data_IF_091984619540
#
_entry.id   IF_091984619540
#
_cell.length_a   1.000
_cell.length_b   1.000
_cell.length_c   1.000
_cell.angle_alpha   90.00
_cell.angle_beta   90.00
_cell.angle_gamma   90.00
#
_symmetry.space_group_name_H-M   'P 1'
#
loop_
_entity.id
_entity.type
_entity.pdbx_description
1 polymer ?
#
# COMPACT_ATOMS: atom_id res chain seq x y z
N UNK A 1 -12.44 0.34 -5.79
CA UNK A 1 -13.68 0.57 -5.29
C UNK A 1 -15.11 0.74 -6.15
N UNK A 2 -15.90 0.15 -6.42
CA UNK A 2 -17.27 0.19 -7.31
C UNK A 2 -17.67 1.30 -6.60
N UNK A 3 -18.56 2.14 -8.06
CA UNK A 3 -19.18 3.47 -7.21
C UNK A 3 -20.64 2.60 -6.69
N UNK A 4 -21.01 1.78 -6.22
CA UNK A 4 -22.15 0.61 -6.31
C UNK A 4 -22.27 0.38 -4.82
N UNK A 5 -20.95 0.56 -4.22
CA UNK A 5 -20.48 0.45 -2.64
C UNK A 5 -20.53 1.81 -2.15
N UNK A 6 -20.50 2.56 -2.15
CA UNK A 6 -20.34 3.83 -2.06
C UNK A 6 -22.07 4.23 -1.51
N UNK A 7 -22.87 3.76 -2.46
CA UNK A 7 -24.52 4.27 -2.51
C UNK A 7 -25.00 3.39 -1.54
N UNK A 8 -24.34 1.89 -0.72
CA UNK A 8 -24.82 1.59 0.40
C UNK A 8 -24.54 2.60 2.01
N UNK A 9 -23.47 3.53 1.87
CA UNK A 9 -23.28 4.08 3.05
C UNK A 9 -23.95 5.24 3.72
N UNK A 10 -23.98 4.85 5.10
CA UNK A 10 -25.35 5.94 5.83
C UNK A 10 -24.54 7.35 5.21
N UNK A 11 -25.48 8.92 5.18
CA UNK A 11 -24.59 10.22 4.66
C UNK A 11 -23.30 10.16 6.20
N UNK A 12 -23.64 9.85 7.43
CA UNK A 12 -22.19 9.97 8.23
C UNK A 12 -20.98 9.25 8.03
N UNK A 13 -21.02 7.56 7.41
CA UNK A 13 -19.96 6.94 6.79
C UNK A 13 -19.51 7.50 5.83
N UNK A 14 -20.36 8.36 4.70
CA UNK A 14 -20.24 9.24 3.53
C UNK A 14 -19.14 9.62 3.90
N UNK A 15 -19.44 10.93 5.00
CA UNK A 15 -18.50 12.22 5.55
C UNK A 15 -17.31 11.67 6.24
N UNK A 16 -17.22 10.23 6.66
CA UNK A 16 -16.16 9.76 7.40
C UNK A 16 -15.11 9.56 6.28
N UNK A 17 -15.87 8.82 4.90
CA UNK A 17 -15.37 8.11 4.41
C UNK A 17 -14.55 9.30 3.10
N UNK A 18 -15.21 10.40 3.15
CA UNK A 18 -15.19 11.79 2.08
C UNK A 18 -13.93 11.99 2.66
N UNK A 19 -13.83 12.48 4.09
CA UNK A 19 -12.32 12.63 5.14
C UNK A 19 -11.67 11.99 4.62
N UNK A 20 -11.05 10.93 4.87
CA UNK A 20 -10.75 9.93 4.91
C UNK A 20 -9.62 9.84 3.57
N UNK A 21 -10.54 9.86 2.72
CA UNK A 21 -10.07 10.14 1.22
C UNK A 21 -9.44 11.51 0.88
N UNK A 22 -9.54 12.52 1.82
CA UNK A 22 -9.19 13.76 1.34
C UNK A 22 -7.57 13.67 1.96
N UNK A 23 -7.74 13.48 3.58
CA UNK A 23 -6.53 13.14 4.07
C UNK A 23 -5.97 12.34 3.39
N UNK A 24 -5.98 10.87 3.13
CA UNK A 24 -5.01 9.94 2.90
C UNK A 24 -4.57 10.51 1.45
N UNK A 25 -5.20 10.96 0.75
CA UNK A 25 -4.57 11.78 -1.05
C UNK A 25 -3.52 12.54 0.08
N UNK A 26 -3.60 13.52 0.81
CA UNK A 26 -2.42 14.54 0.98
C UNK A 26 -1.73 14.20 2.38
N UNK A 27 -1.96 12.86 2.39
CA UNK A 27 -0.84 12.20 3.46
C UNK A 27 0.55 12.64 3.72
N UNK A 28 0.88 13.11 4.79
CA UNK A 28 2.18 14.11 4.99
C UNK A 28 2.72 12.46 6.71
N UNK A 29 3.24 12.06 6.35
CA UNK A 29 3.51 10.64 7.52
C UNK A 29 4.26 11.42 8.52
N UNK A 30 4.84 12.77 8.75
CA UNK A 30 5.14 13.60 9.95
C UNK A 30 3.76 13.92 10.43
N UNK A 31 2.79 14.10 10.02
CA UNK A 31 1.68 14.40 10.62
C UNK A 31 0.14 13.68 10.67
N UNK A 32 0.05 12.75 12.00
CA UNK A 32 -0.51 11.75 11.63
C UNK A 32 -2.12 11.77 12.63
N UNK A 33 -2.11 13.31 13.22
CA UNK A 33 -3.14 13.28 13.85
C UNK A 33 -4.18 12.96 13.33
N UNK A 34 -4.44 13.82 11.68
CA UNK A 34 -5.94 13.55 10.96
C UNK A 34 -6.66 12.00 10.96
N UNK A 35 -5.37 11.13 11.05
CA UNK A 35 -5.76 9.62 10.84
C UNK A 35 -6.16 8.93 12.15
N UNK A 36 -6.40 10.04 13.24
CA UNK A 36 -6.52 9.15 14.62
C UNK A 36 -8.48 9.06 14.82
N UNK A 37 -8.91 7.85 15.34
CA UNK A 37 -10.58 8.30 16.06
C UNK A 37 -10.71 9.70 16.36
N UNK A 38 -10.03 10.08 17.11
CA UNK A 38 -10.34 10.88 18.16
C UNK A 38 -10.47 12.24 17.23
N UNK A 39 -9.79 12.95 16.18
CA UNK A 39 -9.70 13.48 15.58
C UNK A 39 -10.55 13.83 14.75
N UNK A 40 -10.71 12.47 14.01
CA UNK A 40 -12.04 12.38 13.07
C UNK A 40 -13.38 12.77 13.71
N UNK A 41 -13.73 12.36 14.60
CA UNK A 41 -14.67 12.49 15.73
C UNK A 41 -14.93 13.85 16.17
N UNK A 42 -13.74 14.29 16.32
CA UNK A 42 -13.99 16.26 16.56
C UNK A 42 -14.11 16.45 15.34
N UNK A 43 -13.41 16.18 14.01
CA UNK A 43 -13.56 17.66 12.64
C UNK A 43 -14.97 17.39 12.17
N UNK A 44 -15.50 16.21 12.36
CA UNK A 44 -16.91 15.28 11.97
C UNK A 44 -18.11 15.64 12.55
N UNK A 45 -17.54 16.01 13.93
CA UNK A 45 -18.97 16.25 15.26
C UNK A 45 -19.47 14.67 15.33
N UNK A 46 -18.67 13.74 15.54
CA UNK A 46 -19.10 12.06 15.20
C UNK A 46 -18.25 11.63 16.96
N UNK A 47 -19.35 10.75 17.76
CA UNK A 47 -18.82 10.42 18.85
C UNK A 47 -17.43 9.68 18.08
N UNK A 48 -16.58 9.45 19.23
CA UNK A 48 -15.53 8.76 19.17
C UNK A 48 -15.93 7.08 18.23
N UNK A 49 -16.66 6.72 19.61
CA UNK A 49 -16.80 5.44 19.43
C UNK A 49 -18.08 5.37 18.15
N UNK A 50 -18.53 5.82 17.53
CA UNK A 50 -19.36 5.67 16.38
C UNK A 50 -18.47 5.84 15.02
N UNK A 51 -17.07 6.97 15.20
CA UNK A 51 -16.19 6.89 14.84
C UNK A 51 -15.60 5.48 14.28
N UNK A 52 -14.46 4.77 15.71
CA UNK A 52 -14.74 3.59 15.59
C UNK A 52 -15.49 2.54 15.17
N UNK A 53 -16.45 2.08 15.05
CA UNK A 53 -17.75 1.18 14.82
C UNK A 53 -17.69 1.23 13.22
N UNK A 54 -17.51 2.50 12.58
CA UNK A 54 -17.46 2.72 11.21
C UNK A 54 -16.29 2.26 10.31
N UNK A 55 -14.94 2.71 11.28
CA UNK A 55 -13.54 2.24 10.52
C UNK A 55 -13.37 0.93 10.83
N UNK A 56 -13.83 -0.05 11.97
CA UNK A 56 -13.71 -1.23 11.91
C UNK A 56 -14.85 -1.96 10.79
N UNK A 57 -15.69 -1.37 10.63
CA UNK A 57 -16.83 -2.09 9.26
C UNK A 57 -15.96 -1.78 7.92
N UNK A 58 -15.35 -0.49 7.91
CA UNK A 58 -14.67 -0.52 6.42
C UNK A 58 -13.50 -0.97 6.71
N UNK A 59 -12.67 -1.50 7.58
CA UNK A 59 -11.45 -2.62 7.95
C UNK A 59 -12.08 -4.20 7.26
N UNK A 60 -13.16 -4.54 8.02
CA UNK A 60 -14.09 -5.66 7.63
C UNK A 60 -14.00 -5.79 6.02
N UNK A 61 -14.67 -4.77 5.23
CA UNK A 61 -14.85 -4.93 3.83
C UNK A 61 -13.22 -4.25 2.98
N UNK A 62 -12.03 -4.19 3.69
CA UNK A 62 -10.74 -4.32 3.54
C UNK A 62 -10.64 -2.95 2.71
N UNK A 63 -11.39 -1.43 2.73
CA UNK A 63 -11.44 -0.55 2.60
C UNK A 63 -10.40 0.21 2.99
N UNK A 64 -9.85 0.39 4.72
CA UNK A 64 -9.21 0.85 5.17
C UNK A 64 -7.55 -0.21 5.43
N UNK A 65 -6.67 0.75 5.70
CA UNK A 65 -5.32 0.13 6.39
C UNK A 65 -5.51 0.21 7.51
N UNK A 66 -4.62 -0.42 8.59
CA UNK A 66 -4.96 -0.20 10.25
C UNK A 66 -3.42 -0.16 10.28
N UNK A 67 -3.20 0.86 11.35
CA UNK A 67 -1.42 0.78 12.14
C UNK A 67 -2.00 0.80 13.40
N UNK A 68 -1.36 -0.36 14.09
CA UNK A 68 -1.77 -0.80 15.22
C UNK A 68 -0.72 -0.35 16.50
N UNK A 69 -0.74 1.05 15.95
CA UNK A 69 0.41 2.04 17.19
C UNK A 69 -0.71 2.70 18.39
N UNK A 70 -0.42 3.41 19.18
CA UNK A 70 -0.71 3.68 20.17
C UNK A 70 -0.42 5.61 20.39
N UNK A 71 -1.31 6.36 19.25
CA UNK A 71 -2.72 5.81 19.11
C UNK A 71 -3.02 4.83 17.73
N UNK A 72 -3.82 4.22 17.55
CA UNK A 72 -4.32 3.94 16.20
C UNK A 72 -4.39 4.52 14.33
N UNK A 73 -3.86 4.50 13.62
CA UNK A 73 -4.33 5.20 12.55
C UNK A 73 -4.99 4.72 11.51
N UNK A 74 -5.47 5.03 10.87
CA UNK A 74 -6.18 4.91 9.82
C UNK A 74 -6.03 5.07 8.66
N UNK A 75 -6.17 4.70 6.90
CA UNK A 75 -6.07 5.47 5.77
C UNK A 75 -6.85 4.18 4.54
N UNK A 76 -7.30 5.07 3.78
CA UNK A 76 -7.66 4.33 3.01
C UNK A 76 -6.79 3.77 2.00
N UNK A 77 -7.58 2.52 1.88
CA UNK A 77 -6.29 2.00 0.79
C UNK A 77 -6.20 2.29 -0.53
N UNK A 78 -7.26 2.15 -1.27
CA UNK A 78 -7.26 2.35 -2.52
C UNK A 78 -6.92 3.34 -2.97
N UNK A 79 -6.84 4.98 -2.24
CA UNK A 79 -6.18 6.44 -1.98
C UNK A 79 -4.62 5.94 -1.97
N UNK A 80 -4.20 5.69 -1.08
CA UNK A 80 -2.97 5.27 -0.57
C UNK A 80 -2.02 4.46 -1.89
N UNK A 81 -2.94 3.53 -2.54
CA UNK A 81 -2.24 2.35 -3.31
C UNK A 81 -2.18 3.71 -4.40
N UNK A 82 -2.76 4.23 -4.86
CA UNK A 82 -3.26 4.71 -5.86
C UNK A 82 -1.70 6.49 -6.26
N UNK A 83 -1.92 7.09 -4.63
CA UNK A 83 -1.34 8.02 -4.25
C UNK A 83 0.55 7.27 -4.44
N UNK A 84 0.55 6.42 -4.10
CA UNK A 84 2.58 5.85 -3.85
C UNK A 84 2.52 4.86 -5.40
N UNK A 85 1.26 5.21 -6.09
CA UNK A 85 1.64 3.92 -7.30
C UNK A 85 1.77 2.80 -6.63
N UNK A 86 1.54 1.62 -5.96
CA UNK A 86 1.40 0.90 -5.24
C UNK A 86 0.26 -0.19 -5.72
N UNK A 87 0.31 -2.04 -5.67
CA UNK A 87 -0.95 -2.22 -5.91
C UNK A 87 -1.74 -2.95 -4.96
N UNK A 88 -0.42 -3.53 -4.11
CA UNK A 88 -2.04 -3.98 -2.80
C UNK A 88 -0.97 -4.03 -1.68
N UNK A 89 -1.18 -3.50 -0.79
CA UNK A 89 -0.80 -3.21 0.66
C UNK A 89 -1.29 -3.98 1.62
N UNK A 90 -0.72 -4.55 2.51
CA UNK A 90 -1.46 -5.41 3.86
C UNK A 90 -2.59 -4.57 4.11
N UNK A 91 -3.50 -5.66 4.93
CA UNK A 91 -4.78 -4.93 5.86
C UNK A 91 -4.42 -4.28 7.14
N UNK A 92 -3.75 -4.82 7.72
CA UNK A 92 -2.64 -4.04 9.12
C UNK A 92 -1.12 -4.10 8.92
N UNK A 93 -0.78 -3.34 9.82
CA UNK A 93 0.42 -3.17 10.23
C UNK A 93 0.64 -2.74 11.56
N UNK A 94 2.11 -3.71 12.25
CA UNK A 94 2.58 -3.10 13.69
C UNK A 94 2.84 -1.78 14.18
N UNK A 95 3.82 -1.42 12.94
CA UNK A 95 4.16 0.07 12.69
C UNK A 95 4.10 0.85 11.44
N UNK A 96 4.09 1.63 11.56
CA UNK A 96 3.85 2.77 10.20
C UNK A 96 5.47 2.42 9.77
N UNK A 97 6.29 2.03 10.01
CA UNK A 97 7.52 1.79 9.07
C UNK A 97 7.67 1.01 8.47
N UNK A 98 6.57 -0.18 8.73
CA UNK A 98 6.32 -1.26 7.55
C UNK A 98 5.76 -1.04 6.32
N UNK A 99 4.26 0.00 6.91
CA UNK A 99 3.73 0.49 5.83
C UNK A 99 4.69 1.68 4.78
N UNK A 100 5.62 2.18 5.41
CA UNK A 100 6.52 2.89 4.46
C UNK A 100 7.30 2.38 4.02
N UNK A 101 7.84 1.35 4.00
CA UNK A 101 8.58 0.24 3.69
C UNK A 101 8.13 -0.47 2.46
N UNK A 102 6.88 -1.17 2.57
CA UNK A 102 6.24 -1.60 1.94
C UNK A 102 5.71 -0.21 0.16
N UNK A 103 5.21 0.94 0.72
CA UNK A 103 5.63 2.15 -0.15
C UNK A 103 6.23 2.06 -1.12
N UNK A 104 7.62 2.11 -0.11
CA UNK A 104 8.71 2.31 -0.77
C UNK A 104 9.29 1.44 -2.11
N UNK A 105 9.01 0.28 -1.48
CA UNK A 105 9.37 -0.83 -1.99
C UNK A 105 8.68 -1.76 -3.47
N UNK A 106 7.27 -0.92 -3.49
CA UNK A 106 6.22 -0.97 -4.49
C UNK A 106 6.03 0.26 -5.84
N UNK A 107 7.02 1.33 -5.06
CA UNK A 107 7.43 2.34 -5.97
C UNK A 107 8.65 2.21 -6.66
N UNK A 108 9.97 1.31 -5.88
CA UNK A 108 10.84 0.76 -7.01
C UNK A 108 10.66 -0.39 -7.26
N UNK A 109 9.54 -1.20 -7.45
CA UNK A 109 9.62 -2.59 -8.52
C UNK A 109 9.04 -1.99 -9.54
N UNK A 110 7.79 -0.72 -9.18
CA UNK A 110 7.01 -0.62 -10.68
C UNK A 110 7.65 0.84 -11.38
N UNK A 111 8.85 0.96 -11.10
CA UNK A 111 9.71 2.12 -11.32
C UNK A 111 10.94 1.02 -12.76
N UNK A 112 11.68 0.28 -11.83
CA UNK A 112 12.94 -0.25 -12.21
C UNK A 112 12.05 -1.30 -13.12
N UNK A 113 10.89 -2.68 -12.88
CA UNK A 113 10.81 -3.46 -13.83
C UNK A 113 9.54 -3.22 -14.48
N UNK A 114 9.18 -2.10 -14.99
CA UNK A 114 7.83 -1.18 -15.66
C UNK A 114 8.14 -1.53 -17.50
N UNK A 115 9.53 -1.72 -17.77
CA UNK A 115 10.08 -1.37 -18.88
C UNK A 115 10.30 -3.39 -19.63
N UNK A 116 9.52 -4.49 -18.30
CA UNK A 116 9.10 -5.56 -18.95
C UNK A 116 8.15 -5.90 -19.10
N UNK A 117 7.64 -6.49 -20.09
CA UNK A 117 6.60 -7.48 -20.78
C UNK A 117 6.27 -8.10 -19.80
N UNK A 118 4.74 -8.44 -19.31
CA UNK A 118 4.46 -9.62 -18.24
C UNK A 118 4.87 -9.86 -16.89
N UNK A 119 5.72 -8.27 -16.71
CA UNK A 119 6.32 -8.24 -15.29
C UNK A 119 4.89 -8.47 -14.25
N UNK A 120 3.79 -8.22 -14.90
CA UNK A 120 2.77 -8.31 -13.93
C UNK A 120 1.42 -9.78 -13.87
N UNK A 121 1.85 -10.30 -14.83
CA UNK A 121 1.38 -11.43 -15.46
C UNK A 121 2.46 -12.55 -15.14
N UNK A 122 2.63 -13.00 -16.31
CA UNK A 122 3.64 -14.62 -16.35
C UNK A 122 4.81 -14.10 -15.58
N UNK A 123 5.57 -12.78 -15.05
CA UNK A 123 6.87 -13.08 -14.84
C UNK A 123 6.93 -12.16 -13.66
N UNK A 124 5.23 -12.20 -12.76
CA UNK A 124 5.44 -11.58 -11.27
C UNK A 124 6.34 -12.49 -10.72
N UNK A 125 5.75 -13.64 -10.85
CA UNK A 125 6.66 -14.87 -9.65
C UNK A 125 8.25 -14.25 -10.10
N UNK A 126 8.75 -14.06 -11.03
CA UNK A 126 9.96 -13.95 -11.20
C UNK A 126 10.79 -12.52 -10.82
N UNK A 127 9.77 -11.97 -10.72
CA UNK A 127 10.09 -10.54 -10.07
C UNK A 127 10.02 -10.33 -8.84
N UNK A 128 9.21 -10.58 -8.37
CA UNK A 128 9.30 -11.01 -6.68
C UNK A 128 10.63 -11.65 -6.36
N UNK A 129 10.65 -13.06 -6.72
CA UNK A 129 12.07 -13.72 -6.36
C UNK A 129 13.20 -13.11 -6.17
N UNK A 130 13.43 -12.20 -7.27
CA UNK A 130 14.50 -11.19 -7.67
C UNK A 130 14.16 -9.91 -6.94
N UNK A 131 13.34 -9.38 -6.29
CA UNK A 131 13.24 -8.86 -5.53
C UNK A 131 13.79 -8.69 -3.62
N UNK A 132 13.08 -9.92 -3.50
CA UNK A 132 13.55 -10.64 -2.56
C UNK A 132 14.83 -11.21 -2.11
N UNK A 133 15.37 -11.52 -3.44
CA UNK A 133 16.55 -11.71 -3.15
C UNK A 133 17.67 -10.68 -3.24
N UNK A 134 17.43 -9.50 -3.67
CA UNK A 134 18.28 -8.35 -3.43
C UNK A 134 17.95 -7.53 -2.28
N UNK A 135 16.63 -7.72 -1.73
CA UNK A 135 16.25 -7.57 -0.38
C UNK A 135 16.72 -8.04 1.15
N UNK A 136 17.37 -9.28 1.16
CA UNK A 136 17.42 -10.13 1.56
C UNK A 136 18.57 -9.65 2.22
N UNK A 137 18.82 -9.22 3.73
CA UNK A 137 19.88 -8.87 4.55
C UNK A 137 21.03 -9.98 4.51
N UNK A 138 22.05 -10.14 4.92
CA UNK A 138 22.54 -8.35 5.30
C UNK A 138 22.71 -7.87 3.72
N UNK A 139 23.56 -8.71 2.55
CA UNK A 139 23.89 -8.63 1.37
C UNK A 139 23.04 -8.89 -0.10
N UNK A 140 21.84 -9.33 0.34
CA UNK A 140 21.45 -10.28 -0.94
C UNK A 140 21.41 -11.41 -0.85
N UNK A 141 20.78 -12.11 -1.56
CA UNK A 141 21.69 -13.49 -2.43
C UNK A 141 21.71 -13.66 -3.69
N UNK A 142 22.41 -14.49 -4.40
CA UNK A 142 23.01 -14.85 -4.97
C UNK A 142 21.39 -15.43 -6.33
N UNK A 143 21.65 -14.57 -7.32
CA UNK A 143 20.77 -14.65 -8.27
C UNK A 143 20.71 -15.81 -9.40
N UNK A 144 20.31 -16.54 -9.76
CA UNK A 144 20.40 -17.24 -11.18
C UNK A 144 18.94 -17.42 -12.10
N UNK A 145 18.98 -16.85 -13.31
CA UNK A 145 18.06 -16.80 -14.10
C UNK A 145 17.71 -17.94 -14.92
N UNK A 146 17.38 -18.98 -15.04
CA UNK A 146 17.20 -20.26 -16.07
C UNK A 146 16.21 -19.72 -16.61
N UNK A 147 16.35 -20.16 -18.24
CA UNK A 147 15.28 -20.58 -19.17
C UNK A 147 15.38 -20.53 -20.73
N UNK A 148 14.66 -20.49 -21.34
CA UNK A 148 15.20 -20.99 -23.00
C UNK A 148 15.92 -19.20 -23.63
N UNK A 149 16.90 -19.62 -24.75
CA UNK A 149 17.47 -18.51 -25.28
C UNK A 149 15.94 -17.49 -26.08
N UNK A 150 16.25 -16.29 -25.90
CA UNK A 150 15.20 -14.97 -26.31
C UNK A 150 14.36 -14.89 -25.28
N UNK A 151 13.89 -15.84 -24.20
CA UNK A 151 13.11 -15.15 -23.27
C UNK A 151 13.38 -14.14 -22.19
N UNK A 152 13.87 -13.14 -22.42
CA UNK A 152 14.34 -12.39 -22.00
C UNK A 152 14.96 -11.84 -20.40
N UNK A 153 15.68 -12.83 -20.14
CA UNK A 153 16.83 -12.75 -18.98
C UNK A 153 17.54 -12.31 -18.67
N UNK A 154 18.22 -11.90 -19.69
CA UNK A 154 19.25 -10.41 -19.56
C UNK A 154 19.08 -9.45 -19.64
N UNK A 155 17.78 -8.85 -19.97
CA UNK A 155 16.65 -7.29 -19.55
C UNK A 155 16.51 -8.01 -17.95
N UNK A 156 15.64 -8.83 -17.22
CA UNK A 156 15.45 -9.23 -16.55
C UNK A 156 16.36 -9.07 -15.13
N UNK A 157 18.04 -9.61 -15.75
CA UNK A 157 18.96 -9.66 -14.54
C UNK A 157 19.60 -7.51 -15.11
N UNK A 158 19.50 -7.50 -15.90
CA UNK A 158 19.39 -5.60 -15.78
C UNK A 158 18.39 -4.70 -14.89
N UNK A 159 17.20 -5.33 -14.86
CA UNK A 159 15.87 -4.55 -14.26
C UNK A 159 16.91 -4.68 -12.55
N UNK A 160 17.30 -6.51 -12.38
CA UNK A 160 17.22 -6.50 -10.95
C UNK A 160 18.57 -6.10 -10.70
N UNK A 161 19.44 -5.50 -11.36
CA UNK A 161 20.72 -4.73 -11.04
C UNK A 161 20.35 -3.11 -10.55
N UNK A 162 19.60 -2.69 -11.75
CA UNK A 162 18.94 -1.49 -11.31
C UNK A 162 18.33 -0.83 -10.28
N UNK A 163 17.50 -1.93 -9.78
CA UNK A 163 16.99 -2.41 -8.42
C UNK A 163 17.28 -2.41 -7.07
N UNK A 164 18.72 -3.34 -7.85
CA UNK A 164 19.50 -3.09 -6.35
C UNK A 164 20.51 -1.95 -6.13
N UNK A 165 20.39 -1.02 -6.89
CA UNK A 165 21.21 0.39 -7.01
C UNK A 165 20.60 1.35 -5.88
N UNK A 166 19.02 1.43 -6.19
CA UNK A 166 18.40 2.15 -5.52
C UNK A 166 18.13 2.19 -3.92
#
# INVERSE_FOLDING_TARGET
>A
MTMANLQKLNPTQQELYNYLEQQTGQVNFEVLQPFTTQEMGTVLHISRNTVSQYLNEFFKENWVIKINTRPVYYFLRETLCRKFNVRALEAEYEDLKFLQQDLNHGRRADNCFAGVIGYHLSLKSAVEKCRVAVEYPPTGLPLVLAGEKGTGKRLLAGKTWEYAKE
#
